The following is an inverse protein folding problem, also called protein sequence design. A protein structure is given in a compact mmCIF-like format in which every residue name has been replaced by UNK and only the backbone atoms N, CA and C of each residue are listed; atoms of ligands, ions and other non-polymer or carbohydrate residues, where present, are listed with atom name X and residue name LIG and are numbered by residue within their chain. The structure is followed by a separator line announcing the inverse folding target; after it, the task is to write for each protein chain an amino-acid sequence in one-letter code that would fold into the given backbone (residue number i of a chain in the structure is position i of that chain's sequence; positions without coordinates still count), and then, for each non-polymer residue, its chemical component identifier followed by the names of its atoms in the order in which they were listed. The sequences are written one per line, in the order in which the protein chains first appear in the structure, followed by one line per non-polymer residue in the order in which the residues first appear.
data_IF_123110689772
#
_entry.id   IF_123110689772
#
_cell.length_a   1.000
_cell.length_b   1.000
_cell.length_c   1.000
_cell.angle_alpha   90.00
_cell.angle_beta   90.00
_cell.angle_gamma   90.00
#
_symmetry.space_group_name_H-M   'P 1'
#
loop_
_entity.id
_entity.type
_entity.pdbx_description
1 polymer ?
#
# COMPACT_ATOMS: atom_id res chain seq x y z
N UNK A 1 70.07 -62.81 1.68
CA UNK A 1 70.38 -62.08 2.97
C UNK A 1 68.79 -61.46 3.08
N UNK A 2 67.89 -62.41 4.21
CA UNK A 2 67.87 -61.91 5.51
C UNK A 2 67.06 -60.33 5.41
N UNK A 3 65.66 -60.20 5.66
CA UNK A 3 64.73 -61.21 6.45
C UNK A 3 63.81 -60.39 6.83
N UNK A 4 62.80 -61.69 6.94
CA UNK A 4 61.33 -61.08 7.40
C UNK A 4 60.98 -60.21 8.56
N UNK A 5 60.19 -59.66 8.63
CA UNK A 5 59.48 -59.59 9.59
C UNK A 5 57.66 -58.42 9.88
N UNK A 6 56.70 -59.14 10.23
CA UNK A 6 55.69 -58.55 10.46
C UNK A 6 55.59 -57.05 11.09
N UNK A 7 54.40 -56.06 10.43
CA UNK A 7 54.03 -55.34 11.03
C UNK A 7 52.21 -55.02 10.61
N UNK A 8 51.14 -56.13 11.13
CA UNK A 8 50.13 -55.28 10.65
C UNK A 8 49.61 -54.20 11.97
N UNK A 9 49.44 -53.05 10.68
CA UNK A 9 48.92 -52.01 11.34
C UNK A 9 47.32 -51.71 10.44
N UNK A 10 46.25 -52.27 11.44
CA UNK A 10 45.03 -51.96 11.20
C UNK A 10 44.56 -50.61 11.99
N UNK A 11 44.58 -49.79 10.98
CA UNK A 11 43.45 -48.28 11.03
C UNK A 11 42.91 -48.39 10.11
N UNK A 12 41.60 -48.54 11.39
CA UNK A 12 39.91 -48.36 10.81
C UNK A 12 39.98 -47.19 11.23
N UNK A 13 40.09 -46.29 9.68
CA UNK A 13 39.60 -44.70 9.49
C UNK A 13 38.30 -44.93 9.54
N UNK A 14 37.37 -44.47 10.71
CA UNK A 14 35.69 -44.06 10.92
C UNK A 14 35.83 -43.30 10.06
N UNK A 15 35.53 -43.51 8.26
CA UNK A 15 34.45 -42.38 7.47
C UNK A 15 33.19 -42.23 8.22
N UNK A 16 33.37 -40.97 8.95
CA UNK A 16 31.88 -40.33 9.37
C UNK A 16 31.96 -38.86 8.53
N UNK A 17 31.66 -39.13 7.82
CA UNK A 17 30.59 -38.66 6.64
C UNK A 17 29.81 -37.19 7.13
N UNK A 18 30.93 -36.19 7.31
CA UNK A 18 30.64 -35.21 7.72
C UNK A 18 30.25 -34.31 6.24
N UNK A 19 28.79 -34.70 6.02
CA UNK A 19 27.66 -33.81 4.81
C UNK A 19 27.82 -32.67 5.62
N UNK A 20 28.53 -31.81 5.50
CA UNK A 20 28.28 -30.18 5.43
C UNK A 20 27.06 -29.94 4.34
N UNK A 21 25.98 -30.11 4.93
CA UNK A 21 25.14 -29.35 4.06
C UNK A 21 25.28 -28.01 3.89
N UNK A 22 25.49 -27.48 2.78
CA UNK A 22 25.45 -25.94 2.74
C UNK A 22 24.43 -25.31 3.77
N UNK A 23 24.99 -24.08 4.35
CA UNK A 23 24.35 -23.59 5.50
C UNK A 23 23.43 -22.93 4.42
N UNK A 24 22.21 -23.38 4.46
CA UNK A 24 20.83 -22.66 3.62
C UNK A 24 21.18 -20.85 4.18
N UNK A 25 21.52 -20.26 2.97
CA UNK A 25 21.51 -18.46 3.62
C UNK A 25 20.44 -18.55 4.21
N UNK A 26 20.35 -17.56 5.44
CA UNK A 26 19.09 -17.49 5.89
C UNK A 26 18.42 -16.46 4.79
N UNK A 27 17.14 -16.19 4.59
CA UNK A 27 16.44 -15.51 3.56
C UNK A 27 17.17 -13.61 4.43
N UNK A 28 17.56 -13.39 3.41
CA UNK A 28 17.81 -11.56 4.04
C UNK A 28 16.19 -11.34 4.92
N UNK A 29 16.84 -11.03 6.38
CA UNK A 29 15.47 -10.97 6.86
C UNK A 29 15.21 -9.55 6.74
N UNK A 30 14.46 -9.06 6.68
CA UNK A 30 14.15 -7.95 6.59
C UNK A 30 13.65 -7.47 8.20
N UNK A 31 13.95 -5.72 7.94
CA UNK A 31 13.06 -5.64 9.85
C UNK A 31 11.56 -5.64 9.44
N UNK A 32 11.17 -6.38 10.53
CA UNK A 32 9.97 -6.61 11.11
C UNK A 32 8.59 -5.06 11.18
N UNK A 33 9.43 -4.37 11.81
CA UNK A 33 8.74 -3.07 11.88
C UNK A 33 9.10 -1.67 11.81
N UNK A 34 8.13 -1.47 10.66
CA UNK A 34 8.94 -0.02 9.80
C UNK A 34 7.97 0.92 9.88
N UNK A 35 8.84 2.38 9.75
CA UNK A 35 7.58 3.23 9.57
C UNK A 35 7.85 4.49 8.08
N UNK A 36 6.86 5.38 7.71
CA UNK A 36 7.26 6.19 6.67
C UNK A 36 7.64 7.46 7.15
N UNK A 37 8.73 8.50 7.37
CA UNK A 37 9.13 9.55 7.25
C UNK A 37 9.37 10.71 6.70
N UNK A 38 8.82 11.15 6.41
CA UNK A 38 9.38 12.51 5.69
C UNK A 38 10.35 13.24 6.80
N UNK A 39 12.10 13.77 5.70
CA UNK A 39 13.13 14.07 6.08
C UNK A 39 13.24 15.38 5.38
N UNK A 40 13.82 16.12 6.79
CA UNK A 40 13.84 17.32 5.86
C UNK A 40 15.66 17.96 6.35
N UNK A 41 16.41 18.17 5.95
CA UNK A 41 17.99 18.80 6.60
C UNK A 41 17.70 20.08 7.42
N UNK A 42 18.32 19.50 8.71
CA UNK A 42 18.26 20.22 9.73
C UNK A 42 17.38 19.63 11.19
N UNK A 43 16.73 18.55 10.59
CA UNK A 43 16.11 17.54 11.40
C UNK A 43 17.03 16.75 12.42
N UNK A 44 16.59 17.03 13.77
CA UNK A 44 17.51 15.98 14.54
C UNK A 44 16.91 14.76 14.51
N UNK A 45 17.33 13.97 12.77
CA UNK A 45 17.33 12.49 12.87
C UNK A 45 17.68 11.66 13.88
N UNK A 46 19.27 11.81 14.73
CA UNK A 46 19.03 11.43 15.51
C UNK A 46 18.74 10.98 17.06
N UNK A 47 17.75 11.68 17.34
CA UNK A 47 16.78 11.56 18.10
C UNK A 47 15.11 11.05 18.19
N UNK A 48 14.87 11.25 16.32
CA UNK A 48 14.46 10.54 15.94
C UNK A 48 14.65 8.99 16.21
N UNK A 49 15.35 8.38 15.28
CA UNK A 49 16.19 6.96 15.16
C UNK A 49 16.23 6.61 16.86
N UNK A 50 16.27 7.43 18.02
CA UNK A 50 16.35 7.13 19.20
C UNK A 50 14.80 6.69 19.13
N UNK A 51 13.62 7.39 19.14
CA UNK A 51 12.36 7.38 19.41
C UNK A 51 11.70 6.16 18.46
N UNK A 52 12.45 5.74 17.37
CA UNK A 52 12.22 4.62 16.81
C UNK A 52 12.90 3.33 17.26
N UNK A 53 13.79 3.36 18.35
CA UNK A 53 14.63 2.06 18.74
C UNK A 53 13.31 2.39 20.10
N UNK A 54 13.51 2.95 20.70
CA UNK A 54 12.47 2.55 22.18
C UNK A 54 11.10 2.32 21.50
N UNK A 55 10.81 2.78 20.61
CA UNK A 55 9.27 2.05 19.74
C UNK A 55 9.75 0.26 19.08
N UNK A 56 10.96 -0.29 18.91
CA UNK A 56 11.12 -1.46 18.54
C UNK A 56 10.54 -1.15 17.13
N UNK A 57 10.93 -0.07 16.17
CA UNK A 57 11.13 -0.13 14.72
C UNK A 57 12.70 0.20 14.34
N UNK A 58 12.68 -1.14 13.42
CA UNK A 58 14.13 -0.95 12.80
C UNK A 58 14.51 -0.66 11.77
N UNK A 59 13.08 -0.31 10.96
CA UNK A 59 12.75 0.09 9.41
C UNK A 59 12.39 1.12 8.92
N UNK A 60 13.16 2.30 8.16
CA UNK A 60 12.16 3.64 7.63
C UNK A 60 12.14 4.06 6.22
N UNK A 61 10.77 4.05 5.98
CA UNK A 61 10.93 4.68 4.28
C UNK A 61 11.16 6.10 4.54
N UNK A 62 12.06 6.64 4.66
CA UNK A 62 12.85 7.93 4.49
C UNK A 62 12.38 8.36 3.27
N UNK A 63 11.55 10.04 3.29
CA UNK A 63 11.39 10.71 2.39
C UNK A 63 12.43 11.70 2.28
N UNK A 64 13.66 12.01 1.71
CA UNK A 64 14.57 12.80 1.26
C UNK A 64 14.29 14.00 0.24
N UNK A 65 14.48 15.02 0.56
CA UNK A 65 14.57 15.47 -0.47
C UNK A 65 15.59 15.86 -1.81
N UNK A 66 16.98 15.14 -1.90
CA UNK A 66 18.05 14.51 -2.37
C UNK A 66 18.42 13.80 -2.32
N UNK A 67 19.52 12.87 -3.01
CA UNK A 67 20.57 11.70 -3.09
C UNK A 67 21.59 12.24 -1.88
N UNK A 68 21.89 13.75 -1.85
CA UNK A 68 22.42 13.91 -0.84
C UNK A 68 22.22 14.25 0.68
N UNK A 69 21.17 14.11 0.56
CA UNK A 69 20.30 13.97 2.25
C UNK A 69 20.55 13.20 2.84
N UNK A 70 20.53 11.86 1.88
CA UNK A 70 20.26 10.84 2.46
C UNK A 70 21.76 10.25 2.51
N UNK A 71 22.89 10.82 2.16
CA UNK A 71 24.10 10.82 2.09
C UNK A 71 24.28 11.14 3.75
N UNK A 72 23.99 12.51 4.16
CA UNK A 72 23.77 12.74 5.44
C UNK A 72 22.91 11.80 6.67
N UNK A 73 21.64 11.68 6.51
CA UNK A 73 20.75 10.41 7.26
C UNK A 73 21.65 9.18 7.05
N UNK A 74 21.91 8.55 6.20
CA UNK A 74 22.30 6.90 6.26
C UNK A 74 23.30 6.82 7.59
N UNK A 75 24.00 7.43 7.71
CA UNK A 75 25.00 7.70 8.90
C UNK A 75 24.83 7.38 10.41
N UNK A 76 23.34 8.30 9.90
CA UNK A 76 22.33 8.56 11.40
C UNK A 76 22.01 7.04 11.61
N UNK A 77 21.14 7.14 11.15
CA UNK A 77 20.71 5.92 10.73
C UNK A 77 21.22 4.24 11.47
N UNK A 78 22.40 4.29 10.29
CA UNK A 78 23.54 2.89 10.68
C UNK A 78 24.08 2.96 12.60
N UNK A 79 23.80 4.05 13.01
CA UNK A 79 24.27 4.37 14.13
C UNK A 79 23.52 3.64 15.20
N UNK A 80 21.82 3.79 15.17
CA UNK A 80 20.39 3.19 15.47
C UNK A 80 20.33 1.34 15.07
N UNK A 81 20.83 1.10 13.77
CA UNK A 81 20.64 -0.22 13.35
C UNK A 81 19.27 0.28 12.83
N UNK A 82 18.88 1.23 12.43
CA UNK A 82 17.81 1.51 11.33
C UNK A 82 18.16 1.07 9.91
N UNK A 83 17.49 0.58 9.28
CA UNK A 83 17.47 -0.12 7.70
C UNK A 83 16.98 1.13 7.25
N UNK A 84 17.49 1.92 5.64
CA UNK A 84 16.70 3.23 5.48
C UNK A 84 16.64 2.36 3.70
N UNK A 85 15.22 2.70 3.54
CA UNK A 85 14.42 3.12 2.22
C UNK A 85 14.40 4.07 1.87
N UNK A 86 14.71 4.45 0.31
CA UNK A 86 14.61 5.64 -0.42
C UNK A 86 12.84 6.29 -0.39
N UNK A 87 12.17 6.66 0.23
CA UNK A 87 10.48 6.69 -0.05
C UNK A 87 10.24 8.22 -1.21
N UNK A 88 10.09 7.08 -2.31
CA UNK A 88 10.27 8.37 -3.84
C UNK A 88 8.89 7.85 -4.31
N UNK A 89 8.07 9.49 -4.02
CA UNK A 89 7.24 9.28 -5.16
C UNK A 89 7.18 9.72 -6.92
N UNK A 90 6.79 9.26 -7.86
CA UNK A 90 7.14 8.69 -8.86
C UNK A 90 6.34 9.43 -9.82
N UNK A 91 5.13 8.82 -9.96
CA UNK A 91 4.03 9.31 -10.99
C UNK A 91 3.70 10.33 -10.80
N UNK A 92 3.70 11.23 -9.11
CA UNK A 92 2.92 11.93 -8.69
C UNK A 92 4.70 13.08 -8.24
N UNK A 93 5.39 13.77 -8.68
CA UNK A 93 6.28 14.33 -8.03
C UNK A 93 6.64 15.11 -6.69
N UNK A 94 7.36 14.85 -5.82
CA UNK A 94 7.26 16.02 -4.57
C UNK A 94 8.07 17.09 -4.37
N UNK A 95 9.50 16.95 -4.81
CA UNK A 95 10.60 17.89 -4.51
C UNK A 95 10.39 18.42 -5.62
N UNK A 96 10.76 17.97 -6.66
CA UNK A 96 10.92 18.87 -8.32
C UNK A 96 9.70 18.85 -8.72
N UNK A 97 8.81 18.91 -8.21
CA UNK A 97 7.38 18.59 -9.22
C UNK A 97 6.99 20.13 -9.70
N UNK A 98 7.28 21.24 -9.32
CA UNK A 98 6.92 23.10 -9.60
C UNK A 98 8.20 22.70 -10.64
N UNK A 99 9.20 22.63 -10.74
CA UNK A 99 10.44 22.79 -12.03
C UNK A 99 9.83 21.63 -12.68
N UNK A 100 9.51 20.90 -12.91
CA UNK A 100 8.85 19.52 -14.20
C UNK A 100 8.03 19.92 -14.32
N UNK A 101 6.66 20.82 -14.13
CA UNK A 101 5.77 21.26 -14.28
C UNK A 101 5.73 22.76 -14.99
N UNK A 102 6.59 23.19 -14.78
CA UNK A 102 7.09 24.70 -15.08
C UNK A 102 7.89 23.97 -16.71
N UNK A 103 8.83 23.34 -17.02
CA UNK A 103 9.66 23.29 -17.77
C UNK A 103 9.39 21.90 -19.42
N UNK A 104 8.18 20.83 -18.37
CA UNK A 104 7.66 19.99 -19.33
C UNK A 104 6.58 19.74 -18.68
N UNK A 105 5.40 20.92 -19.13
CA UNK A 105 3.85 20.66 -18.96
C UNK A 105 3.08 20.18 -19.86
N UNK A 106 3.59 19.18 -20.99
CA UNK A 106 3.23 18.61 -21.66
C UNK A 106 3.63 17.39 -21.43
N UNK A 107 4.22 17.10 -20.23
CA UNK A 107 4.33 15.37 -19.45
C UNK A 107 3.08 15.32 -18.43
N UNK A 108 2.20 16.09 -17.84
CA UNK A 108 1.16 15.80 -17.15
C UNK A 108 -0.15 14.93 -17.54
N UNK A 109 -0.76 14.15 -16.90
CA UNK A 109 -1.57 13.48 -17.48
C UNK A 109 -3.18 14.16 -17.57
N UNK A 110 -3.57 13.65 -18.72
CA UNK A 110 -4.91 14.39 -19.05
C UNK A 110 -6.20 13.70 -18.65
N UNK A 111 -7.37 14.13 -17.75
CA UNK A 111 -8.28 13.86 -17.73
C UNK A 111 -8.95 13.58 -18.86
N UNK A 112 -10.65 12.92 -18.96
CA UNK A 112 -11.73 12.54 -19.52
C UNK A 112 -12.27 13.36 -20.17
N UNK A 113 -12.87 14.65 -19.83
CA UNK A 113 -12.63 15.78 -20.38
C UNK A 113 -11.65 16.31 -21.40
N UNK A 114 -10.74 15.63 -21.42
CA UNK A 114 -9.06 16.83 -22.38
C UNK A 114 -8.99 17.67 -21.28
N UNK A 115 -8.87 17.61 -19.82
CA UNK A 115 -7.83 18.59 -19.20
C UNK A 115 -6.72 18.21 -18.44
N UNK A 116 -5.60 18.87 -19.10
CA UNK A 116 -4.53 18.66 -18.17
C UNK A 116 -4.26 18.90 -16.85
N UNK A 117 -3.90 17.88 -15.98
CA UNK A 117 -3.03 18.42 -14.99
C UNK A 117 -2.04 19.50 -14.74
N UNK A 118 -1.43 20.21 -15.93
CA UNK A 118 -0.80 21.24 -15.90
C UNK A 118 -1.25 22.29 -15.58
N UNK A 119 -2.63 22.55 -15.96
CA UNK A 119 -3.54 23.91 -15.28
C UNK A 119 -4.78 23.57 -14.57
N UNK A 120 -4.97 22.15 -14.55
CA UNK A 120 -5.93 21.71 -12.93
C UNK A 120 -6.09 21.58 -12.17
N UNK A 121 -6.91 21.28 -11.25
CA UNK A 121 -6.93 20.72 -9.80
C UNK A 121 -7.74 19.69 -9.72
N UNK A 122 -6.92 18.16 -9.47
CA UNK A 122 -8.45 17.00 -9.33
C UNK A 122 -8.87 17.05 -7.78
N UNK A 123 -8.22 17.16 -6.86
CA UNK A 123 -8.89 17.42 -5.45
C UNK A 123 -7.74 18.48 -4.48
N UNK A 124 -6.38 18.95 -4.98
CA UNK A 124 -5.68 19.36 -4.54
C UNK A 124 -4.31 19.45 -4.78
N UNK A 125 -4.04 20.74 -4.82
CA UNK A 125 -2.79 21.16 -5.78
C UNK A 125 -1.54 20.65 -6.39
N UNK A 126 -1.47 20.27 -5.05
CA UNK A 126 0.28 19.13 -5.55
C UNK A 126 -0.20 17.68 -6.06
N UNK A 127 -1.53 17.35 -6.75
CA UNK A 127 -1.51 16.14 -7.42
C UNK A 127 -1.75 16.47 -8.92
N UNK A 128 -0.08 16.48 -9.44
CA UNK A 128 0.34 16.76 -10.59
C UNK A 128 1.08 15.37 -11.22
N UNK A 129 0.10 14.59 -11.51
CA UNK A 129 0.88 12.98 -11.96
C UNK A 129 1.02 13.17 -13.43
N UNK A 130 2.04 12.86 -14.15
CA UNK A 130 2.51 12.48 -14.94
C UNK A 130 2.23 11.40 -15.58
N UNK A 131 2.33 11.15 -17.08
CA UNK A 131 1.97 10.35 -18.14
C UNK A 131 2.94 9.33 -18.26
N UNK A 132 2.13 8.09 -18.19
CA UNK A 132 3.35 7.06 -18.00
C UNK A 132 3.55 6.55 -19.54
N UNK A 133 2.74 7.00 -20.50
CA UNK A 133 3.17 6.33 -22.02
C UNK A 133 4.48 7.40 -22.77
N UNK A 134 5.03 8.12 -22.10
CA UNK A 134 5.40 9.36 -22.78
C UNK A 134 7.35 8.91 -22.20
N UNK A 135 7.74 8.21 -23.46
CA UNK A 135 9.34 7.90 -23.06
C UNK A 135 10.31 8.42 -22.09
N UNK A 136 10.05 10.24 -22.59
CA UNK A 136 10.46 11.06 -21.74
C UNK A 136 10.79 11.49 -20.36
N UNK A 137 9.08 11.00 -19.75
CA UNK A 137 9.03 10.93 -18.49
C UNK A 137 9.38 9.66 -17.98
N UNK A 138 9.48 8.34 -18.56
CA UNK A 138 10.21 6.64 -17.88
C UNK A 138 11.61 6.85 -18.02
N UNK A 139 12.09 7.82 -18.61
CA UNK A 139 13.65 8.16 -18.94
C UNK A 139 13.94 9.18 -17.35
N UNK A 140 13.12 10.03 -17.48
CA UNK A 140 13.60 10.78 -16.13
C UNK A 140 13.24 10.16 -14.89
N UNK A 141 12.45 9.09 -14.73
CA UNK A 141 12.17 8.33 -13.69
C UNK A 141 13.11 7.61 -13.55
N UNK A 142 13.95 7.00 -14.29
CA UNK A 142 14.86 5.71 -14.94
C UNK A 142 16.38 6.83 -13.87
N UNK A 143 16.50 8.24 -14.36
CA UNK A 143 17.94 8.85 -14.11
C UNK A 143 17.27 8.93 -12.86
N UNK A 144 16.36 9.49 -12.28
CA UNK A 144 16.01 10.06 -11.15
C UNK A 144 16.57 8.48 -9.88
N UNK A 145 16.02 7.17 -10.15
CA UNK A 145 16.03 6.24 -9.53
C UNK A 145 17.94 5.58 -9.25
N UNK A 146 18.18 5.63 -10.55
CA UNK A 146 19.61 5.68 -10.59
C UNK A 146 20.64 6.32 -9.84
N UNK A 147 20.08 7.52 -9.96
CA UNK A 147 21.03 8.83 -8.37
C UNK A 147 20.52 8.35 -7.10
N UNK A 148 19.66 7.92 -7.22
CA UNK A 148 19.00 7.63 -5.63
C UNK A 148 19.86 6.00 -5.51
N UNK A 149 20.00 5.28 -6.30
CA UNK A 149 20.95 4.12 -6.00
C UNK A 149 22.08 4.15 -5.67
N UNK A 150 22.77 5.22 -6.53
CA UNK A 150 24.32 5.48 -6.63
C UNK A 150 24.49 5.97 -4.78
N UNK A 151 23.79 6.26 -4.07
CA UNK A 151 23.78 6.57 -2.56
C UNK A 151 24.20 5.01 -1.69
N UNK A 152 26.04 5.33 -1.45
CA UNK A 152 25.91 4.64 -0.72
C UNK A 152 25.40 4.13 0.76
N UNK A 153 25.24 2.96 1.43
CA UNK A 153 24.71 2.48 2.02
C UNK A 153 23.17 2.60 2.41
N UNK A 154 22.21 2.87 1.41
CA UNK A 154 20.92 2.46 1.24
C UNK A 154 20.35 1.42 1.06
N UNK A 155 19.69 1.01 1.66
CA UNK A 155 19.20 -0.63 0.99
C UNK A 155 18.20 -0.93 0.24
N UNK A 156 17.45 0.04 -0.23
CA UNK A 156 16.40 0.19 -0.90
C UNK A 156 15.76 1.19 -1.55
N UNK A 157 14.91 0.97 -2.61
CA UNK A 157 13.70 2.27 -3.15
C UNK A 157 12.51 1.53 -2.57
N UNK A 158 11.66 2.72 -2.09
CA UNK A 158 9.96 2.71 -1.89
C UNK A 158 9.06 3.09 -2.48
N UNK A 159 8.69 2.97 -3.62
CA UNK A 159 8.11 4.12 -4.30
C UNK A 159 6.46 4.03 -3.79
N UNK A 160 6.10 5.60 -4.15
CA UNK A 160 4.65 5.71 -3.51
C UNK A 160 4.65 6.88 -4.92
N UNK A 161 2.79 7.14 -5.23
CA UNK A 161 2.52 7.59 -5.46
C UNK A 161 2.62 7.03 -6.91
N UNK A 162 3.00 5.91 -7.16
CA UNK A 162 2.93 5.08 -8.39
C UNK A 162 1.80 4.74 -9.05
N UNK A 163 1.22 5.67 -9.14
CA UNK A 163 -0.89 5.36 -10.04
C UNK A 163 -1.15 6.74 -10.66
N UNK A 164 -2.20 6.53 -11.12
CA UNK A 164 -2.89 7.58 -11.66
C UNK A 164 -4.12 8.12 -10.64
N UNK A 165 -4.02 9.55 -10.63
CA UNK A 165 -4.92 10.16 -9.85
C UNK A 165 -6.06 9.33 -9.72
N UNK A 166 -6.68 9.27 -8.13
CA UNK A 166 -7.50 8.49 -7.72
C UNK A 166 -9.13 8.51 -8.32
N UNK A 167 -8.97 7.46 -9.50
CA UNK A 167 -10.58 7.64 -10.15
C UNK A 167 -11.39 7.66 -9.25
N UNK A 168 -11.55 6.85 -8.56
CA UNK A 168 -12.38 6.99 -7.00
C UNK A 168 -11.32 7.11 -5.66
N UNK A 169 -12.22 7.79 -4.90
CA UNK A 169 -11.34 8.38 -3.49
C UNK A 169 -12.32 7.19 -2.87
N UNK A 170 -11.62 7.11 -1.67
CA UNK A 170 -12.28 6.21 -0.31
C UNK A 170 -13.51 7.31 0.08
N UNK A 171 -14.50 6.59 0.31
CA UNK A 171 -15.67 7.25 0.62
C UNK A 171 -15.41 8.17 1.99
N UNK A 172 -14.48 7.77 3.10
CA UNK A 172 -14.80 8.43 4.14
C UNK A 172 -13.74 10.49 4.05
N UNK A 173 -13.15 9.91 3.05
CA UNK A 173 -12.61 11.50 2.43
C UNK A 173 -13.41 12.09 1.29
N UNK A 174 -14.98 11.81 1.03
CA UNK A 174 -15.40 12.87 0.39
C UNK A 174 -16.00 14.23 0.91
N UNK A 175 -16.10 13.87 2.36
CA UNK A 175 -16.33 15.03 3.05
C UNK A 175 -15.24 16.14 2.93
N UNK A 176 -14.13 15.56 3.39
CA UNK A 176 -12.93 16.24 3.50
C UNK A 176 -12.86 17.60 2.33
N UNK A 177 -13.46 17.20 0.78
CA UNK A 177 -12.93 17.26 -0.33
C UNK A 177 -14.62 18.07 -0.70
N UNK A 178 -15.22 17.97 -0.06
CA UNK A 178 -16.80 18.27 -0.36
C UNK A 178 -17.82 17.67 -1.64
N UNK A 179 -17.21 16.34 -2.04
CA UNK A 179 -17.55 15.79 -3.30
C UNK A 179 -18.31 14.48 -3.15
N UNK A 180 -19.16 14.18 -3.79
CA UNK A 180 -19.67 12.83 -4.21
C UNK A 180 -19.30 11.92 -5.04
N UNK A 181 -18.19 11.14 -4.87
CA UNK A 181 -17.84 10.02 -6.00
C UNK A 181 -18.10 8.54 -6.09
N UNK A 182 -19.73 8.51 -6.51
CA UNK A 182 -19.89 6.46 -5.90
C UNK A 182 -19.83 6.35 -7.76
N UNK A 183 -19.20 6.72 -8.69
CA UNK A 183 -18.45 6.25 -10.08
C UNK A 183 -17.33 7.41 -10.16
N UNK A 184 -17.13 6.65 -11.52
CA UNK A 184 -16.08 7.00 -12.38
C UNK A 184 -16.52 8.48 -13.20
N UNK A 185 -16.54 9.39 -12.36
CA UNK A 185 -16.65 10.49 -13.07
C UNK A 185 -15.61 11.36 -13.89
N UNK A 186 -15.95 11.97 -15.11
CA UNK A 186 -14.65 12.34 -16.25
C UNK A 186 -13.90 13.61 -15.60
N UNK A 187 -14.55 13.86 -14.69
CA UNK A 187 -13.19 15.02 -14.22
C UNK A 187 -11.81 14.41 -13.16
N UNK A 188 -12.22 13.10 -12.62
CA UNK A 188 -11.01 12.39 -12.08
C UNK A 188 -10.79 11.46 -12.84
N UNK A 189 -11.25 10.65 -13.93
CA UNK A 189 -10.73 9.39 -14.91
C UNK A 189 -9.49 10.02 -16.17
N UNK A 190 -8.35 9.82 -15.29
CA UNK A 190 -6.98 10.20 -15.77
C UNK A 190 -6.68 9.10 -16.50
N UNK A 191 -5.85 9.37 -17.39
CA UNK A 191 -5.41 8.41 -18.50
C UNK A 191 -5.51 8.77 -20.35
N UNK A 192 -6.47 10.00 -20.45
CA UNK A 192 -6.36 10.45 -21.72
C UNK A 192 -5.41 11.03 -22.42
N UNK A 193 -4.35 10.76 -22.06
CA UNK A 193 -3.26 11.99 -22.51
C UNK A 193 -3.22 11.68 -23.95
N UNK A 194 -2.59 12.09 -24.92
CA UNK A 194 -2.77 11.84 -26.52
C UNK A 194 -2.08 10.51 -26.37
N UNK A 195 -1.25 10.48 -26.19
CA UNK A 195 0.30 9.21 -26.48
C UNK A 195 -0.70 8.10 -25.74
N UNK A 196 -1.16 8.23 -24.79
CA UNK A 196 -2.19 6.91 -23.86
C UNK A 196 -3.10 6.22 -25.16
N UNK A 197 -3.59 7.96 -25.68
CA UNK A 197 -4.93 7.13 -26.55
C UNK A 197 -4.44 6.77 -28.30
N UNK A 198 -3.11 7.47 -28.68
CA UNK A 198 -2.71 6.73 -29.42
C UNK A 198 -1.75 5.24 -29.78
N UNK A 199 -1.50 5.06 -28.36
CA UNK A 199 -0.66 3.68 -28.10
C UNK A 199 -1.88 2.85 -27.61
N UNK A 200 -3.06 3.32 -27.24
CA UNK A 200 -3.93 2.07 -27.08
C UNK A 200 -4.88 2.10 -28.54
N UNK A 201 -5.10 3.00 -29.22
CA UNK A 201 -5.91 2.89 -30.62
C UNK A 201 -4.91 1.93 -31.25
N UNK A 202 -3.40 2.15 -31.20
CA UNK A 202 -2.31 1.10 -31.94
C UNK A 202 -2.81 -0.31 -31.47
N UNK A 203 -2.96 -0.41 -30.78
CA UNK A 203 -3.05 -1.86 -29.70
C UNK A 203 -4.51 -2.72 -30.10
N UNK A 204 -5.51 -1.93 -29.93
CA UNK A 204 -6.93 -2.58 -30.00
C UNK A 204 -7.75 -1.96 -30.81
N UNK A 205 -7.22 -0.84 -31.77
CA UNK A 205 -8.14 -0.84 -32.66
C UNK A 205 -9.22 0.44 -32.87
N UNK A 206 -9.42 0.89 -31.72
CA UNK A 206 -10.62 2.21 -31.62
C UNK A 206 -9.84 2.93 -30.72
N UNK A 207 -11.16 4.03 -30.45
CA UNK A 207 -10.52 5.33 -29.71
C UNK A 207 -11.12 4.81 -28.25
N UNK A 208 -10.72 4.70 -27.10
CA UNK A 208 -11.53 4.84 -25.78
C UNK A 208 -12.93 5.79 -25.20
N UNK A 209 -12.40 7.00 -26.00
CA UNK A 209 -13.59 8.16 -25.81
C UNK A 209 -14.72 8.09 -26.79
N UNK A 210 -14.51 7.67 -27.50
CA UNK A 210 -15.96 7.15 -28.50
C UNK A 210 -16.97 6.31 -27.82
N UNK A 211 -16.20 5.73 -27.22
CA UNK A 211 -17.52 4.72 -25.82
C UNK A 211 -18.57 6.15 -24.93
N UNK A 212 -19.56 4.91 -25.05
CA UNK A 212 -20.65 5.89 -24.34
C UNK A 212 -20.34 6.34 -22.80
N UNK A 213 -19.98 4.51 -22.39
CA UNK A 213 -19.31 4.65 -21.25
C UNK A 213 -17.75 3.89 -21.34
N UNK A 214 -16.74 5.20 -20.91
CA UNK A 214 -15.26 4.11 -21.00
C UNK A 214 -14.72 3.67 -19.67
N UNK A 215 -15.89 3.85 -18.63
CA UNK A 215 -15.28 3.49 -17.86
C UNK A 215 -15.97 1.73 -17.33
N UNK A 216 -16.75 1.33 -18.17
CA UNK A 216 -17.03 -0.37 -18.34
C UNK A 216 -15.99 -1.10 -19.28
N UNK A 217 -15.16 -0.02 -20.05
CA UNK A 217 -13.96 -1.05 -20.90
C UNK A 217 -12.88 -1.58 -20.71
N UNK A 218 -13.05 -2.88 -20.20
CA UNK A 218 -11.88 -3.67 -19.48
C UNK A 218 -10.45 -3.67 -19.94
N UNK A 219 -10.37 -3.20 -21.27
CA UNK A 219 -9.42 -3.44 -22.14
C UNK A 219 -8.43 -1.95 -21.33
N UNK A 220 -9.62 -0.84 -22.15
CA UNK A 220 -9.20 0.37 -21.39
C UNK A 220 -8.78 0.32 -19.81
N UNK A 221 -9.45 0.16 -18.88
CA UNK A 221 -9.06 -0.09 -17.64
C UNK A 221 -7.57 -0.86 -17.28
N UNK A 222 -7.72 -1.87 -18.24
CA UNK A 222 -6.56 -2.91 -18.07
C UNK A 222 -4.91 -2.10 -18.94
N UNK A 223 -5.42 -1.93 -19.80
CA UNK A 223 -4.22 -1.03 -20.72
C UNK A 223 -3.35 0.27 -19.80
N UNK A 224 -4.37 1.06 -19.04
CA UNK A 224 -4.22 2.22 -17.76
C UNK A 224 -2.97 1.31 -16.71
N UNK A 225 -3.81 0.32 -16.32
CA UNK A 225 -2.87 -0.80 -15.49
C UNK A 225 -1.65 -1.02 -15.86
N UNK A 226 -1.45 -1.43 -16.57
CA UNK A 226 -0.35 -2.23 -17.47
C UNK A 226 0.78 -1.36 -17.68
N UNK A 227 -0.20 0.43 -18.49
CA UNK A 227 1.17 1.21 -18.02
C UNK A 227 2.05 1.97 -16.85
N UNK A 228 1.48 1.86 -15.80
CA UNK A 228 1.63 1.86 -14.76
C UNK A 228 2.92 0.83 -13.97
N UNK A 229 2.15 -0.49 -14.99
CA UNK A 229 3.18 -1.91 -14.00
C UNK A 229 4.31 -1.59 -15.13
N UNK A 230 4.35 -1.52 -16.12
CA UNK A 230 5.33 -1.13 -16.83
C UNK A 230 6.59 0.01 -16.21
N UNK A 231 6.29 1.56 -16.04
CA UNK A 231 7.32 1.83 -15.33
C UNK A 231 7.94 1.02 -13.92
N UNK A 232 6.70 0.88 -13.13
CA UNK A 232 7.22 0.08 -11.86
C UNK A 232 8.59 -1.07 -12.12
N UNK A 233 7.81 -1.72 -13.25
CA UNK A 233 8.91 -2.80 -13.22
C UNK A 233 10.13 -1.87 -14.38
N UNK A 234 10.00 -1.33 -14.96
CA UNK A 234 11.31 -0.46 -15.44
C UNK A 234 11.92 -0.36 -13.98
N UNK A 235 11.59 0.27 -13.04
CA UNK A 235 12.35 0.83 -12.19
C UNK A 235 12.93 0.02 -10.74
N UNK A 236 11.94 -1.61 -11.17
CA UNK A 236 12.43 -2.93 -10.15
C UNK A 236 14.05 -2.91 -11.06
N UNK A 237 13.67 -3.22 -12.42
CA UNK A 237 15.10 -3.76 -12.75
C UNK A 237 16.08 -2.59 -12.67
N UNK A 238 16.19 -1.46 -12.36
CA UNK A 238 17.46 -0.46 -12.17
C UNK A 238 17.45 -0.92 -10.83
N UNK A 239 16.49 -0.55 -10.06
CA UNK A 239 17.25 -1.09 -8.34
C UNK A 239 17.75 -2.38 -8.11
N UNK A 240 17.62 -3.10 -8.73
CA UNK A 240 17.93 -5.04 -8.70
C UNK A 240 19.41 -4.86 -9.42
N UNK A 241 19.58 -3.97 -10.57
CA UNK A 241 21.00 -4.07 -11.04
C UNK A 241 21.55 -3.37 -10.38
N UNK A 242 21.64 -2.27 -9.59
CA UNK A 242 22.56 -1.83 -8.18
C UNK A 242 22.89 -2.65 -6.65
N UNK A 243 21.92 -3.99 -7.05
CA UNK A 243 21.98 -4.97 -5.79
C UNK A 243 20.69 -4.34 -5.35
N UNK A 244 20.44 -3.31 -4.71
CA UNK A 244 19.17 -2.75 -3.80
C UNK A 244 17.88 -3.54 -3.87
N UNK A 245 17.09 -2.82 -3.14
CA UNK A 245 15.97 -3.76 -2.77
C UNK A 245 14.53 -3.22 -3.16
N UNK A 246 14.12 -3.52 -4.22
CA UNK A 246 12.81 -2.93 -4.39
C UNK A 246 11.40 -2.96 -3.69
N UNK A 247 10.74 -1.85 -2.80
CA UNK A 247 9.69 -1.80 -2.42
C UNK A 247 8.59 -1.12 -3.10
N UNK A 248 7.07 -1.33 -2.53
CA UNK A 248 5.96 0.00 -3.05
C UNK A 248 5.47 0.28 -1.81
N UNK A 249 4.59 1.39 -1.66
CA UNK A 249 3.21 2.15 -0.67
C UNK A 249 2.33 1.68 -1.84
N UNK A 250 1.18 0.85 -2.37
CA UNK A 250 0.29 0.96 -3.00
C UNK A 250 -0.79 0.98 -1.69
N UNK A 251 -2.22 1.15 -2.76
CA UNK A 251 -3.54 1.18 -2.34
C UNK A 251 -3.44 -0.45 -1.72
N UNK A 252 -4.58 -0.64 -0.58
CA UNK A 252 -5.02 -1.98 -0.08
C UNK A 252 -4.40 -3.10 -0.47
N UNK A 253 -5.47 -3.42 -1.62
CA UNK A 253 -5.31 -4.71 -2.57
C UNK A 253 -4.92 -4.12 -3.93
N UNK A 254 -4.53 -5.50 -4.63
CA UNK A 254 -4.56 -5.43 -5.98
C UNK A 254 -5.94 -4.82 -6.78
N UNK A 255 -6.92 -5.63 -6.58
CA UNK A 255 -8.03 -5.64 -7.11
C UNK A 255 -8.72 -4.30 -6.74
N UNK A 256 -8.71 -3.68 -5.67
CA UNK A 256 -9.04 -2.20 -5.11
C UNK A 256 -8.46 -1.15 -6.17
N UNK A 257 -7.09 -1.33 -6.15
CA UNK A 257 -6.05 -0.34 -6.54
C UNK A 257 -6.15 -0.07 -7.93
N UNK A 258 -6.69 -1.39 -8.68
CA UNK A 258 -6.60 -1.48 -10.34
C UNK A 258 -7.78 -0.26 -10.42
N UNK A 259 -9.08 -0.43 -9.53
CA UNK A 259 -10.13 0.03 -9.85
C UNK A 259 -10.57 1.51 -9.51
N UNK A 260 -9.20 1.97 -8.11
CA UNK A 260 -9.19 3.12 -7.56
C UNK A 260 -8.80 4.09 -7.86
N UNK A 261 -7.19 3.32 -8.34
CA UNK A 261 -6.47 4.00 -9.04
C UNK A 261 -5.03 3.77 -9.95
N UNK A 262 -5.48 2.51 -10.23
CA UNK A 262 -5.08 1.75 -11.89
C UNK A 262 -3.25 1.50 -11.06
N UNK A 263 -3.66 0.67 -10.30
CA UNK A 263 -2.84 -0.36 -9.84
C UNK A 263 -2.75 -1.29 -9.65
N UNK A 264 -2.12 -2.11 -10.52
CA UNK A 264 -2.17 -3.57 -10.68
C UNK A 264 -0.68 -4.24 -9.82
N UNK A 265 -0.48 -3.88 -8.55
CA UNK A 265 0.72 -4.49 -7.76
C UNK A 265 0.95 -5.57 -7.90
N UNK A 266 0.22 -6.39 -8.06
CA UNK A 266 0.37 -7.80 -7.69
C UNK A 266 1.35 -8.38 -8.92
N UNK A 267 1.37 -7.71 -10.13
CA UNK A 267 2.15 -7.64 -10.80
C UNK A 267 3.71 -7.52 -11.50
N UNK A 268 3.64 -6.25 -9.97
CA UNK A 268 5.04 -5.62 -10.07
C UNK A 268 6.17 -6.43 -9.44
N UNK A 269 7.55 -6.13 -9.70
CA UNK A 269 8.63 -7.23 -9.89
C UNK A 269 9.42 -6.69 -7.92
N UNK A 270 8.26 -6.58 -6.92
CA UNK A 270 8.76 -5.83 -6.03
C UNK A 270 9.54 -7.05 -4.85
N UNK A 271 10.44 -7.17 -4.22
CA UNK A 271 10.97 -7.51 -2.94
C UNK A 271 10.41 -7.46 -2.08
N UNK A 272 9.48 -6.33 -1.48
CA UNK A 272 8.46 -5.95 -0.29
C UNK A 272 7.26 -5.07 -0.88
N UNK A 273 6.42 -5.22 -0.19
CA UNK A 273 5.08 -4.56 -0.39
C UNK A 273 4.56 -4.09 0.66
N UNK A 274 4.42 -2.89 0.79
CA UNK A 274 3.66 -2.06 1.92
C UNK A 274 2.31 -1.11 1.85
N UNK A 275 0.99 -2.37 1.51
CA UNK A 275 -0.21 -1.86 1.39
C UNK A 275 -0.92 -1.03 2.10
N UNK A 276 -1.29 0.22 1.99
CA UNK A 276 -1.87 1.27 2.93
C UNK A 276 -2.79 1.02 3.25
N UNK A 277 -3.41 -0.14 4.14
CA UNK A 277 -4.70 -0.79 4.65
C UNK A 277 -5.11 0.21 5.85
N UNK A 278 -5.40 1.22 5.68
CA UNK A 278 -5.99 2.64 6.40
C UNK A 278 -6.96 2.45 6.43
N UNK A 279 -7.16 1.43 7.33
CA UNK A 279 -8.73 1.08 7.58
C UNK A 279 -9.97 2.43 8.00
N UNK A 280 -9.65 3.17 8.71
CA UNK A 280 -9.72 4.85 9.12
C UNK A 280 -10.45 5.47 7.53
N UNK A 281 -9.22 5.11 6.46
CA UNK A 281 -10.21 5.94 5.23
C UNK A 281 -11.35 5.07 4.92
N UNK A 282 -11.44 4.13 5.12
CA UNK A 282 -12.45 3.11 4.20
C UNK A 282 -13.58 2.94 5.56
N UNK A 283 -13.78 1.61 6.10
CA UNK A 283 -15.27 1.07 6.54
C UNK A 283 -14.89 1.55 8.67
N UNK A 284 -13.99 1.72 8.47
CA UNK A 284 -13.07 1.97 9.86
C UNK A 284 -13.00 0.92 10.85
N UNK A 285 -13.46 -0.35 10.09
CA UNK A 285 -13.83 -1.44 11.07
C UNK A 285 -12.53 -2.25 10.80
N UNK A 286 -12.14 -3.04 11.91
CA UNK A 286 -10.86 -4.01 11.60
C UNK A 286 -10.87 -4.96 10.91
N UNK A 287 -11.95 -5.74 10.32
CA UNK A 287 -12.22 -6.65 9.39
C UNK A 287 -12.12 -6.30 8.20
N UNK A 288 -11.70 -5.08 7.72
CA UNK A 288 -11.32 -4.49 6.28
C UNK A 288 -9.50 -4.77 6.28
N UNK A 289 -8.64 -4.29 7.74
CA UNK A 289 -7.77 -5.32 7.43
C UNK A 289 -7.67 -6.63 7.22
N UNK A 290 -8.17 -7.29 7.73
CA UNK A 290 -8.39 -8.97 7.50
C UNK A 290 -8.14 -9.32 5.87
N UNK A 291 -9.61 -8.58 5.57
CA UNK A 291 -10.21 -8.69 4.25
C UNK A 291 -8.99 -8.73 3.41
N UNK A 292 -8.42 -7.55 3.05
CA UNK A 292 -7.08 -6.75 2.42
C UNK A 292 -5.65 -7.25 3.01
N UNK A 293 -5.46 -8.26 3.58
CA UNK A 293 -4.54 -9.46 3.77
C UNK A 293 -5.10 -10.53 3.57
N UNK A 294 -6.27 -10.92 3.87
CA UNK A 294 -5.92 -12.41 2.69
C UNK A 294 -6.45 -12.80 1.42
N UNK A 295 -6.47 -11.04 0.68
CA UNK A 295 -6.45 -11.10 -0.52
C UNK A 295 -5.31 -10.65 -0.89
N UNK A 296 -4.12 -10.03 -0.27
CA UNK A 296 -2.70 -9.48 -0.58
C UNK A 296 -1.97 -11.41 -0.61
N UNK A 297 -2.19 -11.68 0.08
CA UNK A 297 -1.74 -13.11 0.58
C UNK A 297 -1.87 -13.54 -0.54
N UNK A 298 -3.21 -13.88 -1.57
CA UNK A 298 -3.31 -14.94 -2.21
C UNK A 298 -2.92 -13.70 -3.80
N UNK A 299 -2.95 -12.67 -3.71
CA UNK A 299 -2.79 -12.13 -5.06
C UNK A 299 -1.53 -11.29 -5.37
N UNK A 300 -0.68 -10.99 -4.40
CA UNK A 300 0.75 -10.62 -4.39
C UNK A 300 1.63 -11.30 -5.42
N UNK A 301 2.86 -11.07 -5.70
CA UNK A 301 3.72 -11.61 -6.52
C UNK A 301 4.47 -12.96 -5.62
N UNK A 302 4.74 -14.07 -6.20
CA UNK A 302 5.58 -14.85 -5.32
C UNK A 302 6.56 -14.55 -4.44
N UNK A 303 7.34 -13.79 -5.32
CA UNK A 303 8.80 -13.49 -4.55
C UNK A 303 8.63 -12.22 -3.90
N UNK A 304 7.64 -11.57 -3.42
CA UNK A 304 7.45 -10.54 -2.81
C UNK A 304 6.98 -10.73 -1.68
N UNK A 305 7.60 -10.00 -0.18
CA UNK A 305 7.42 -10.27 1.09
C UNK A 305 6.26 -8.78 1.52
N UNK A 306 5.63 -9.40 2.06
CA UNK A 306 3.80 -8.84 2.42
C UNK A 306 4.08 -8.15 3.91
N UNK A 307 4.08 -6.78 4.05
CA UNK A 307 3.90 -6.17 5.23
C UNK A 307 2.18 -5.70 4.96
N UNK A 308 1.74 -4.87 6.24
CA UNK A 308 1.07 -3.94 6.00
C UNK A 308 0.98 -2.41 7.13
N UNK A 309 0.86 -1.21 6.10
CA UNK A 309 0.71 -0.18 6.34
C UNK A 309 -0.69 0.31 7.22
N UNK A 310 -0.26 0.45 8.33
CA UNK A 310 -1.43 1.50 9.12
C UNK A 310 -0.98 2.63 9.63
N UNK A 311 -2.27 3.20 10.40
CA UNK A 311 -2.36 4.50 10.66
C UNK A 311 -2.29 4.33 12.00
N UNK A 312 -1.19 5.31 13.17
CA UNK A 312 -1.42 4.97 14.29
C UNK A 312 -2.70 5.41 14.62
N UNK A 313 -3.39 4.97 15.85
CA UNK A 313 -4.54 4.89 16.36
C UNK A 313 -4.61 4.39 17.48
N UNK A 314 -5.78 4.69 18.40
CA UNK A 314 -6.30 3.90 19.83
C UNK A 314 -6.28 2.37 19.79
N UNK A 315 -6.61 1.81 18.59
CA UNK A 315 -6.71 0.71 18.17
C UNK A 315 -5.60 -0.40 17.57
N UNK A 316 -4.24 0.52 17.45
CA UNK A 316 -3.30 0.03 16.92
C UNK A 316 -3.24 -1.33 16.97
N UNK A 317 -2.67 -2.19 18.08
CA UNK A 317 -2.67 -3.64 18.73
C UNK A 317 -3.53 -4.04 18.15
N UNK A 318 -4.86 -3.93 18.03
CA UNK A 318 -5.90 -4.94 17.01
C UNK A 318 -5.54 -4.61 15.48
N UNK A 319 -5.29 -3.74 14.67
CA UNK A 319 -4.76 -3.58 13.98
C UNK A 319 -3.85 -4.34 13.25
N UNK A 320 -2.86 -4.14 14.11
CA UNK A 320 -1.50 -5.02 13.99
C UNK A 320 -1.77 -6.74 13.93
N UNK A 321 -2.25 -7.13 14.95
CA UNK A 321 -3.23 -8.77 14.99
C UNK A 321 -3.77 -8.90 14.12
N UNK A 322 -5.04 -7.89 13.42
CA UNK A 322 -5.70 -8.47 12.47
C UNK A 322 -4.84 -8.56 10.68
N UNK A 323 -3.47 -7.86 10.82
CA UNK A 323 -2.72 -7.56 9.90
C UNK A 323 -1.27 -9.12 9.93
N UNK A 324 -1.18 -9.24 11.22
CA UNK A 324 -0.35 -10.33 11.36
C UNK A 324 -1.08 -11.73 11.18
N UNK A 325 -1.85 -11.87 11.52
CA UNK A 325 -2.57 -13.53 11.63
C UNK A 325 -3.43 -13.55 10.15
N UNK A 326 -3.35 -12.58 9.56
CA UNK A 326 -3.66 -12.64 8.29
C UNK A 326 -2.94 -12.68 7.06
N UNK A 327 -1.24 -12.54 7.41
CA UNK A 327 -0.26 -13.66 6.35
C UNK A 327 0.85 -11.99 6.55
N UNK A 328 0.47 -10.83 7.47
CA UNK A 328 1.21 -9.88 6.82
C UNK A 328 3.22 -10.21 7.82
N UNK A 329 3.66 -10.47 7.02
CA UNK A 329 5.12 -10.65 7.40
C UNK A 329 5.85 -9.49 8.29
N UNK A 330 5.50 -8.00 8.60
CA UNK A 330 5.73 -7.18 8.83
C UNK A 330 4.59 -5.96 8.89
N UNK A 331 4.88 -4.82 9.68
CA UNK A 331 3.77 -3.93 9.69
C UNK A 331 4.77 -2.55 9.77
N UNK A 332 4.32 -1.94 8.89
CA UNK A 332 4.60 -0.63 8.80
C UNK A 332 3.13 0.69 9.00
N UNK A 333 4.27 1.66 10.11
CA UNK A 333 3.66 2.86 10.49
C UNK A 333 3.09 4.04 9.86
N UNK A 334 2.12 4.89 9.65
CA UNK A 334 2.41 6.38 9.02
C UNK A 334 2.05 7.27 10.26
N UNK A 335 2.72 7.81 11.25
CA UNK A 335 4.26 7.40 10.96
C UNK A 335 4.85 7.22 12.57
N UNK A 336 6.17 7.17 12.90
CA UNK A 336 6.83 7.06 14.33
C UNK A 336 6.15 8.52 15.17
N UNK A 337 6.09 9.43 14.60
CA UNK A 337 5.15 10.14 15.30
C UNK A 337 4.20 10.69 15.79
N UNK A 338 2.94 9.44 15.82
CA UNK A 338 1.80 8.93 16.32
C UNK A 338 2.37 8.77 17.77
N UNK A 339 3.54 7.97 17.86
CA UNK A 339 3.81 7.15 19.01
C UNK A 339 4.16 8.67 19.64
N UNK A 340 3.68 9.73 20.44
CA UNK A 340 4.01 10.67 21.31
C UNK A 340 4.30 10.67 22.35
N UNK A 341 4.21 9.83 22.96
CA UNK A 341 4.24 9.97 24.57
C UNK A 341 5.42 8.39 25.21
N UNK A 342 6.20 8.48 26.32
CA UNK A 342 6.89 7.73 26.41
C UNK A 342 6.27 6.22 26.59
N UNK A 343 4.40 6.19 27.49
CA UNK A 343 3.93 5.89 27.32
C UNK A 343 3.56 4.56 26.20
N UNK A 344 3.29 5.47 24.66
CA UNK A 344 2.49 4.77 23.84
C UNK A 344 3.88 3.99 23.11
N UNK A 345 5.21 5.01 23.43
CA UNK A 345 6.49 3.95 22.52
C UNK A 345 6.83 2.46 24.11
N UNK A 346 6.32 2.87 24.62
CA UNK A 346 6.96 1.65 25.69
C UNK A 346 5.56 0.18 25.85
N UNK A 347 4.27 0.89 25.24
CA UNK A 347 3.41 0.27 24.84
C UNK A 347 3.83 -0.23 23.30
N UNK A 348 3.94 0.24 22.67
CA UNK A 348 4.30 -0.62 21.14
C UNK A 348 5.38 -1.51 21.05
N UNK A 349 6.65 -0.90 21.76
CA UNK A 349 7.57 -2.06 22.21
C UNK A 349 7.41 -2.98 23.03
N UNK A 350 6.56 -3.31 23.75
CA UNK A 350 6.24 -4.34 24.39
C UNK A 350 5.31 -5.12 23.35
N UNK A 351 4.73 -4.89 22.41
CA UNK A 351 3.72 -5.40 21.13
C UNK A 351 5.15 -5.98 20.51
N UNK A 352 6.12 -5.13 19.73
CA UNK A 352 7.25 -5.65 19.38
C UNK A 352 8.09 -6.48 19.50
N UNK A 353 8.23 -6.42 20.54
CA UNK A 353 9.28 -7.76 21.15
C UNK A 353 8.66 -9.20 21.11
N UNK A 354 7.17 -8.73 21.81
CA UNK A 354 5.93 -10.09 22.21
C UNK A 354 5.71 -10.65 20.43
N UNK A 355 5.29 -9.99 19.77
CA UNK A 355 5.39 -10.32 18.01
C UNK A 355 6.78 -11.11 17.67
N UNK A 356 7.90 -10.45 17.91
CA UNK A 356 9.05 -11.23 17.56
C UNK A 356 9.70 -12.13 18.07
N UNK A 357 9.61 -12.19 19.42
CA UNK A 357 9.38 -13.95 20.21
C UNK A 357 8.29 -14.71 19.70
N UNK A 358 7.14 -14.39 19.68
CA UNK A 358 6.07 -15.89 19.31
C UNK A 358 7.22 -15.99 17.58
N UNK A 359 7.81 -15.28 17.30
CA UNK A 359 7.88 -15.68 15.61
C UNK A 359 9.38 -16.26 15.77
N UNK A 360 10.47 -16.29 16.15
CA UNK A 360 11.31 -16.91 16.92
C UNK A 360 10.85 -18.36 17.59
N UNK A 361 10.39 -18.64 18.05
CA UNK A 361 9.65 -19.57 18.60
C UNK A 361 8.99 -20.69 17.61
N UNK A 362 8.28 -20.06 16.34
CA UNK A 362 8.00 -20.36 15.12
C UNK A 362 8.78 -20.70 13.78
N UNK A 363 10.31 -20.60 14.25
CA UNK A 363 11.12 -20.47 13.45
C UNK A 363 10.95 -19.77 12.22
N UNK A 364 10.70 -18.52 12.45
CA UNK A 364 10.57 -17.37 11.44
C UNK A 364 9.17 -17.23 10.77
N UNK A 365 8.08 -17.67 11.19
CA UNK A 365 7.00 -18.04 10.53
C UNK A 365 5.78 -17.31 11.69
N UNK A 366 4.99 -16.29 11.05
CA UNK A 366 4.01 -16.04 11.86
C UNK A 366 2.85 -16.95 11.86
N UNK A 367 2.80 -17.72 13.24
CA UNK A 367 1.31 -18.66 13.37
C UNK A 367 0.34 -17.52 12.47
N UNK A 368 -0.49 -18.49 11.39
CA UNK A 368 -1.77 -17.67 10.61
C UNK A 368 -3.01 -18.19 11.85
N UNK A 369 -3.16 -17.42 12.58
CA UNK A 369 -4.15 -17.55 13.71
C UNK A 369 -5.49 -17.68 13.25
N UNK A 370 -6.18 -17.03 11.91
CA UNK A 370 -7.72 -17.34 11.81
C UNK A 370 -7.90 -17.66 10.40
N UNK A 371 -9.34 -18.37 10.47
CA UNK A 371 -10.02 -18.11 8.81
C UNK A 371 -10.76 -17.03 8.93
N UNK A 372 -10.29 -16.11 8.69
CA UNK A 372 -11.51 -15.11 8.53
C UNK A 372 -12.45 -15.54 7.24
N UNK A 373 -13.74 -15.32 7.56
CA UNK A 373 -14.90 -15.44 6.68
C UNK A 373 -15.10 -14.00 5.96
N UNK A 374 -14.63 -14.31 4.32
CA UNK A 374 -14.72 -12.84 4.40
C UNK A 374 -16.34 -12.50 4.48
N UNK A 375 -17.03 -10.71 4.95
CA UNK A 375 -18.01 -10.27 5.32
C UNK A 375 -18.82 -10.23 3.81
N UNK A 376 -19.70 -11.48 3.78
CA UNK A 376 -20.85 -11.51 2.46
C UNK A 376 -21.87 -10.59 2.16
N UNK A 377 -22.60 -10.14 3.54
CA UNK A 377 -23.32 -9.17 3.69
C UNK A 377 -23.05 -8.02 5.49
N UNK A 378 -22.99 -7.08 4.92
CA UNK A 378 -22.23 -5.80 5.53
C UNK A 378 -23.13 -6.05 6.68
N UNK A 379 -24.47 -6.06 6.87
CA UNK A 379 -25.28 -5.70 7.77
C UNK A 379 -25.03 -7.04 8.94
N UNK A 380 -24.47 -8.00 8.25
CA UNK A 380 -23.85 -9.04 9.68
C UNK A 380 -23.00 -8.79 10.39
N UNK A 381 -21.97 -8.18 10.07
CA UNK A 381 -21.11 -7.40 10.74
C UNK A 381 -21.13 -6.26 11.64
N UNK A 382 -21.96 -6.79 13.49
CA UNK A 382 -21.90 -6.07 14.38
C UNK A 382 -20.93 -4.65 14.64
N UNK A 383 -20.10 -4.65 13.81
CA UNK A 383 -19.50 -3.30 14.29
C UNK A 383 -19.90 -2.27 13.08
N UNK A 384 -20.33 -2.90 11.91
CA UNK A 384 -20.43 -1.79 10.52
C UNK A 384 -21.89 -1.24 10.74
N UNK A 385 -22.36 -2.73 11.79
CA UNK A 385 -24.11 -2.37 11.54
C UNK A 385 -24.41 -1.89 12.87
N UNK A 386 -23.67 -1.25 13.81
CA UNK A 386 -23.68 -0.61 15.38
C UNK A 386 -23.34 1.15 14.82
N UNK A 387 -22.35 1.14 13.46
CA UNK A 387 -21.62 2.46 13.28
C UNK A 387 -23.10 2.98 12.11
N UNK A 388 -23.78 2.21 11.30
CA UNK A 388 -24.96 2.46 11.03
C UNK A 388 -26.17 2.79 11.63
N UNK A 389 -26.45 2.19 12.36
CA UNK A 389 -27.38 2.66 13.64
C UNK A 389 -27.10 3.59 14.31
N UNK A 390 -25.97 3.98 14.56
CA UNK A 390 -25.34 5.44 15.49
C UNK A 390 -25.46 6.78 13.96
N UNK A 391 -25.67 6.26 12.74
CA UNK A 391 -25.43 7.20 11.87
C UNK A 391 -27.27 7.57 12.17
N UNK A 392 -27.87 6.52 11.57
CA UNK A 392 -29.81 7.09 11.46
C UNK A 392 -29.65 6.97 13.04
N UNK A 393 -29.42 6.56 14.14
CA UNK A 393 -30.09 7.61 15.17
C UNK A 393 -29.75 8.83 15.03
N UNK A 394 -28.46 9.83 14.87
CA UNK A 394 -28.20 11.16 14.47
C UNK A 394 -29.25 11.54 13.75
N UNK A 395 -29.85 11.14 12.36
CA UNK A 395 -30.19 11.91 11.20
C UNK A 395 -31.74 11.28 11.43
N UNK A 396 -32.30 10.37 12.36
CA UNK A 396 -33.34 10.18 12.92
C UNK A 396 -34.14 11.48 13.89
N UNK A 397 -33.29 11.49 14.88
CA UNK A 397 -33.38 12.21 15.86
C UNK A 397 -34.00 11.51 16.91
N UNK A 398 -33.55 10.43 17.13
CA UNK A 398 -34.63 9.51 18.34
C UNK A 398 -33.38 8.65 19.28
N UNK A 399 -33.90 7.90 20.79
CA UNK A 399 -33.07 7.90 21.65
C UNK A 399 -31.98 6.33 21.10
N UNK A 400 -32.90 5.73 20.38
CA UNK A 400 -32.56 4.47 20.56
C UNK A 400 -33.26 4.12 19.25
N UNK A 401 -32.03 3.80 17.67
CA UNK A 401 -33.23 3.42 16.76
C UNK A 401 -33.86 2.29 16.61
N UNK A 402 -35.12 1.97 15.87
CA UNK A 402 -35.69 0.26 15.49
C UNK A 402 -35.42 0.73 14.19
N UNK A 403 -34.38 -0.45 13.86
CA UNK A 403 -34.21 -0.52 12.11
C UNK A 403 -35.47 -2.06 11.86
N UNK A 404 -36.34 -1.56 11.35
CA UNK A 404 -37.44 -2.81 10.22
C UNK A 404 -35.87 -3.72 9.85
N UNK A 405 -36.86 -4.83 8.82
CA UNK A 405 -35.64 -5.34 7.58
C UNK A 405 -35.06 -4.55 6.90
N UNK A 406 -34.13 -4.79 6.03
CA UNK A 406 -33.19 -3.87 4.99
C UNK A 406 -33.60 -4.44 3.88
N UNK A 407 -33.75 -3.73 2.24
CA UNK A 407 -33.87 -4.38 1.53
C UNK A 407 -32.71 -3.61 0.03
N UNK A 408 -32.52 -4.52 -0.14
CA UNK A 408 -31.59 -3.89 -1.83
C UNK A 408 -32.34 -3.73 -2.60
N UNK A 409 -32.03 -2.32 -3.08
CA UNK A 409 -33.06 -1.40 -4.07
C UNK A 409 -32.61 -1.70 -5.70
N UNK A 410 -31.48 -1.51 -5.76
CA UNK A 410 -30.38 -1.19 -6.90
C UNK A 410 -29.05 -1.49 -6.29
N UNK A 411 -27.96 -1.58 -7.53
CA UNK A 411 -27.20 -2.39 -7.39
C UNK A 411 -26.53 -1.93 -8.48
N UNK A 412 -25.21 -0.94 -8.82
CA UNK A 412 -24.46 -0.49 -9.88
C UNK A 412 -23.22 0.10 -9.59
N UNK A 413 -22.74 -1.30 -10.39
CA UNK A 413 -20.98 -1.30 -10.43
C UNK A 413 -20.08 -1.66 -9.34
N UNK A 414 -19.77 -1.16 -8.40
CA UNK A 414 -19.41 -1.50 -6.95
C UNK A 414 -20.26 -1.03 -5.81
N UNK A 415 -21.50 -0.55 -6.31
CA UNK A 415 -22.43 0.09 -4.96
C UNK A 415 -23.54 -0.77 -5.15
N UNK A 416 -23.59 -1.37 -3.68
CA UNK A 416 -25.01 -1.78 -3.84
C UNK A 416 -25.96 -0.74 -2.88
N UNK A 417 -26.99 -0.56 -3.15
CA UNK A 417 -28.01 0.54 -2.33
C UNK A 417 -29.36 -0.41 -1.68
N UNK A 418 -29.34 -0.03 -0.21
CA UNK A 418 -30.39 -0.80 0.25
C UNK A 418 -31.30 0.56 1.06
N UNK A 419 -32.90 -0.29 1.13
CA UNK A 419 -33.70 0.78 2.19
C UNK A 419 -34.30 0.35 3.57
N UNK A 420 -33.46 0.94 4.42
CA UNK A 420 -33.89 0.26 5.82
C UNK A 420 -35.06 1.78 6.32
N UNK A 421 -35.85 1.08 6.93
CA UNK A 421 -37.03 2.15 7.65
C UNK A 421 -36.87 1.79 9.01
N UNK A 422 -36.52 2.99 9.77
CA UNK A 422 -36.85 3.29 11.25
C UNK A 422 -38.47 3.51 11.27
N UNK A 423 -38.88 2.39 12.48
CA UNK A 423 -39.97 1.82 13.03
C UNK A 423 -40.71 2.93 14.06
N UNK A 424 -39.73 3.45 14.53
CA UNK A 424 -40.57 4.61 15.76
C UNK A 424 -40.85 5.94 15.25
N UNK A 425 -40.19 6.44 13.86
CA UNK A 425 -40.42 7.33 13.24
C UNK A 425 -41.28 7.57 12.28
N UNK A 426 -41.17 5.97 11.53
CA UNK A 426 -41.60 5.82 10.09
C UNK A 426 -40.79 6.29 8.86
N UNK A 427 -39.41 6.81 9.43
CA UNK A 427 -38.52 7.52 8.08
C UNK A 427 -37.92 6.47 7.38
N UNK A 428 -37.31 6.53 6.70
CA UNK A 428 -36.40 5.51 5.03
C UNK A 428 -35.26 5.96 5.08
N UNK A 429 -34.41 5.27 5.50
CA UNK A 429 -33.17 5.64 5.08
C UNK A 429 -32.22 4.62 3.79
N UNK A 430 -31.58 5.52 3.13
CA UNK A 430 -30.66 4.91 2.07
C UNK A 430 -29.59 4.44 2.38
N UNK A 431 -29.05 3.15 2.79
CA UNK A 431 -27.66 2.84 3.51
C UNK A 431 -27.17 1.51 2.04
N UNK A 432 -26.14 2.88 1.31
CA UNK A 432 -24.87 2.46 0.50
C UNK A 432 -23.99 1.81 1.28
N UNK A 433 -23.64 0.67 0.23
CA UNK A 433 -22.14 -0.45 0.37
C UNK A 433 -21.56 -0.07 -0.83
N UNK A 434 -19.58 -0.12 -0.67
CA UNK A 434 -19.31 0.41 -1.84
C UNK A 434 -18.29 -0.86 -1.34
N UNK A 435 -17.98 -1.84 -3.13
CA UNK A 435 -17.09 -3.09 -2.48
C UNK A 435 -16.14 -2.90 -4.07
N UNK A 436 -15.44 -2.07 -3.29
CA UNK A 436 -13.93 -1.80 -4.36
C UNK A 436 -13.39 -2.86 -4.21
N UNK A 437 -12.68 -3.93 -5.63
CA UNK A 437 -12.05 -5.01 -5.88
C UNK A 437 -13.12 -6.55 -5.06
N UNK A 438 -14.02 -5.87 -5.09
CA UNK A 438 -15.35 -7.41 -3.85
C UNK A 438 -15.15 -7.00 -2.27
N UNK A 439 -14.04 -5.57 -2.10
CA UNK A 439 -13.88 -6.16 0.02
C UNK A 439 -14.62 -4.94 0.17
N UNK A 440 -15.38 -4.74 1.13
CA UNK A 440 -16.31 -3.50 1.60
C UNK A 440 -15.40 -2.41 2.07
N UNK A 441 -15.22 -1.27 1.50
CA UNK A 441 -14.23 -0.40 0.84
C UNK A 441 -15.12 1.03 1.70
N UNK A 442 -16.45 0.45 2.26
CA UNK A 442 -16.92 2.08 2.49
C UNK A 442 -18.64 1.95 3.01
N UNK A 443 -19.31 2.57 3.32
CA UNK A 443 -20.67 2.82 3.37
C UNK A 443 -21.13 4.38 3.84
N UNK A 444 -22.60 4.68 3.62
CA UNK A 444 -22.87 6.00 3.47
C UNK A 444 -24.27 5.88 4.53
N UNK A 445 -24.98 6.61 4.77
CA UNK A 445 -26.32 6.81 5.34
C UNK A 445 -26.89 8.51 4.91
N UNK A 446 -27.99 7.94 4.13
CA UNK A 446 -28.60 9.32 3.64
C UNK A 446 -30.45 9.12 4.43
N UNK A 447 -30.96 10.52 4.71
CA UNK A 447 -32.44 10.03 5.09
C UNK A 447 -33.20 9.83 3.33
N UNK A 448 -34.08 8.90 2.55
CA UNK A 448 -34.95 9.28 1.57
C UNK A 448 -35.73 10.77 1.82
#
# INVERSE_FOLDING_TARGET
MRHINYLVLLLVACCVGACSSPKKDTKDAYPMFWTWLDYRPGMNFDSICTIMNEAGIDGVMLNAPTPDDYRDAIPIAQKHGIEVYAWLWTMNLEHDRDAILKEHPEWFSVNRNGQSLTDTTAYVGYYKFMCPALPEVREFIKKKIEAYCEVEGLNGIAIDYHRFVDVILPTTLWPKYGIVQDQEYPQWDFGYHPAMIEKFKTAYGYDPREQEDPSQDEKWLQFRCDQITEVANMIADVVHTYGKKMAASPFPTPKMASKMVRQDWGKWNLDIVFPMVYHNFYTKDISFISDCMIENVRDKAPNTTLYCGLMVGDDIEEAMDAALNHGAEGISIFTVSGLRTPESRAKFRAYTDSVRAIRAENKGVNPALSKSTQVTNPFENMNILGMINAKIKELANVPIPNIADYKLVKEQGATKYYEVKELNTGKTFCVDFYFYGGILSGWNVTAK
#
